data_IF_610367913350
#
_entry.id   IF_610367913350
#
_cell.length_a   1.000
_cell.length_b   1.000
_cell.length_c   1.000
_cell.angle_alpha   90.00
_cell.angle_beta   90.00
_cell.angle_gamma   90.00
#
_symmetry.space_group_name_H-M   'P 1'
#
loop_
_entity.id
_entity.type
_entity.pdbx_description
1 polymer ?
#
# COMPACT_ATOMS: atom_id res chain seq x y z
N UNK A 1 16.83 -0.03 -3.15
CA UNK A 1 15.94 -0.35 -1.98
C UNK A 1 15.62 0.65 -1.47
N UNK A 2 14.71 0.62 -0.67
CA UNK A 2 14.06 1.24 0.25
C UNK A 2 13.13 0.57 1.33
N UNK A 3 13.36 0.51 2.63
CA UNK A 3 12.68 -0.64 3.09
C UNK A 3 12.56 -1.64 2.77
N UNK A 4 11.52 -2.16 2.33
CA UNK A 4 10.95 -3.38 2.04
C UNK A 4 10.49 -3.26 0.39
N UNK A 5 10.62 -1.96 -0.12
CA UNK A 5 10.50 -1.74 -1.74
C UNK A 5 12.13 -2.09 -2.22
N UNK A 6 11.76 -3.02 -3.20
CA UNK A 6 12.73 -3.31 -4.47
C UNK A 6 12.22 -3.15 -5.56
N UNK A 7 13.44 -2.66 -6.15
CA UNK A 7 12.92 -2.13 -8.40
C UNK A 7 14.11 -3.13 -8.41
N UNK A 8 14.30 -3.41 -9.33
CA UNK A 8 15.35 -4.22 -10.31
C UNK A 8 15.28 -3.80 -11.66
N UNK A 9 16.10 -3.78 -12.44
CA UNK A 9 16.07 -2.95 -13.69
C UNK A 9 17.17 -3.65 -14.62
N UNK A 10 16.73 -4.86 -15.39
CA UNK A 10 17.79 -5.42 -16.55
C UNK A 10 17.75 -5.55 -17.87
N UNK A 11 18.62 -5.54 -18.79
CA UNK A 11 18.29 -5.66 -20.22
C UNK A 11 18.71 -6.86 -20.69
N UNK A 12 19.33 -7.82 -20.16
CA UNK A 12 19.87 -9.28 -20.17
C UNK A 12 21.31 -8.73 -20.88
N UNK A 13 22.02 -7.91 -20.55
CA UNK A 13 23.49 -7.54 -20.93
C UNK A 13 23.36 -6.74 -22.46
N UNK A 14 22.40 -6.60 -22.81
CA UNK A 14 22.31 -6.02 -24.59
C UNK A 14 22.93 -4.24 -23.84
N UNK A 15 22.71 -3.68 -22.96
CA UNK A 15 23.06 -2.19 -22.64
C UNK A 15 23.03 -2.17 -21.23
N UNK A 16 24.07 -2.12 -20.40
CA UNK A 16 24.12 -1.55 -18.94
C UNK A 16 24.03 0.08 -18.86
N UNK A 17 23.92 0.45 -20.18
CA UNK A 17 24.17 2.25 -19.94
C UNK A 17 22.60 2.71 -19.78
N UNK A 18 21.61 1.50 -20.93
CA UNK A 18 20.30 2.02 -21.17
C UNK A 18 19.82 1.48 -19.40
N UNK A 19 20.03 0.33 -19.06
CA UNK A 19 19.24 -0.50 -17.73
C UNK A 19 19.31 0.89 -16.37
N UNK A 20 20.52 1.34 -16.49
CA UNK A 20 21.05 2.59 -15.13
C UNK A 20 20.10 3.87 -15.75
N UNK A 21 20.23 4.08 -16.77
CA UNK A 21 19.45 5.32 -17.59
C UNK A 21 17.35 5.03 -17.17
N UNK A 22 17.69 3.92 -17.46
CA UNK A 22 15.80 3.40 -16.96
C UNK A 22 15.55 3.20 -15.62
N UNK A 23 16.76 2.85 -14.93
CA UNK A 23 16.32 2.75 -13.45
C UNK A 23 16.45 4.25 -12.94
N UNK A 24 16.95 5.58 -12.86
CA UNK A 24 16.94 6.63 -12.96
C UNK A 24 15.58 7.26 -13.50
N UNK A 25 14.97 6.91 -14.28
CA UNK A 25 13.83 7.44 -14.62
C UNK A 25 12.58 6.70 -14.12
N UNK A 26 12.56 5.43 -13.70
CA UNK A 26 11.45 5.12 -12.42
C UNK A 26 11.76 5.29 -11.04
N UNK A 27 13.02 5.66 -10.44
CA UNK A 27 13.18 6.23 -9.29
C UNK A 27 12.68 7.54 -9.41
N UNK A 28 12.34 8.20 -10.24
CA UNK A 28 11.97 9.48 -10.01
C UNK A 28 10.50 9.39 -9.94
N UNK A 29 9.86 8.56 -10.81
CA UNK A 29 8.30 7.99 -10.45
C UNK A 29 7.80 7.71 -8.75
N UNK A 30 8.88 6.99 -8.32
CA UNK A 30 8.74 6.28 -6.86
C UNK A 30 8.53 7.77 -5.81
N UNK A 31 7.74 8.00 -4.88
CA UNK A 31 7.15 8.59 -3.72
C UNK A 31 8.48 8.24 -3.33
N UNK A 32 8.96 9.00 -2.14
CA UNK A 32 9.80 9.06 -1.68
C UNK A 32 9.53 8.63 -0.19
N UNK A 33 8.02 8.65 0.50
CA UNK A 33 7.72 7.92 1.37
C UNK A 33 7.28 6.37 1.05
N UNK A 34 7.74 5.86 -0.28
CA UNK A 34 6.98 4.54 -0.23
C UNK A 34 6.99 3.87 1.03
N UNK A 35 8.17 3.78 1.85
CA UNK A 35 8.40 2.84 2.53
C UNK A 35 7.39 2.79 3.90
N UNK A 36 6.91 3.73 4.26
CA UNK A 36 5.46 4.14 5.24
C UNK A 36 4.44 4.23 4.38
N UNK A 37 3.86 3.96 3.12
CA UNK A 37 2.89 3.49 2.45
C UNK A 37 3.03 1.77 2.48
N UNK A 38 3.82 1.52 2.00
CA UNK A 38 3.91 -0.43 2.24
C UNK A 38 3.75 -0.68 3.64
N UNK A 39 4.38 0.06 4.73
CA UNK A 39 3.77 -0.06 6.00
C UNK A 39 2.33 -0.13 6.68
N UNK A 40 1.75 0.90 6.42
CA UNK A 40 0.35 1.14 6.14
C UNK A 40 -0.50 0.48 5.70
N UNK A 41 -0.31 0.07 4.12
CA UNK A 41 -0.98 -0.88 3.13
C UNK A 41 -0.72 -2.39 4.16
N UNK A 42 0.27 -3.05 4.24
CA UNK A 42 0.49 -4.13 4.82
C UNK A 42 0.01 -4.21 6.56
N UNK A 43 -0.29 -3.04 7.02
CA UNK A 43 -1.09 -3.26 8.73
C UNK A 43 -2.39 -3.44 8.07
N UNK A 44 -2.71 -2.88 7.14
CA UNK A 44 -4.27 -2.40 7.06
C UNK A 44 -4.82 -3.75 6.31
N UNK A 45 -3.90 -4.29 5.82
CA UNK A 45 -4.09 -6.21 5.46
C UNK A 45 -3.95 -6.91 6.62
N UNK A 46 -3.23 -6.86 7.77
CA UNK A 46 -3.31 -7.59 9.16
C UNK A 46 -4.57 -7.06 9.81
N UNK A 47 -5.03 -6.03 9.73
CA UNK A 47 -6.05 -5.10 10.80
C UNK A 47 -7.26 -5.61 9.86
N UNK A 48 -7.44 -6.23 8.75
CA UNK A 48 -8.72 -6.76 7.90
C UNK A 48 -8.33 -8.04 8.29
N UNK A 49 -7.26 -8.56 8.79
CA UNK A 49 -7.47 -9.70 8.60
C UNK A 49 -7.88 -10.98 9.91
N UNK A 50 -7.45 -9.89 11.43
CA UNK A 50 -7.14 -10.59 12.55
C UNK A 50 -7.71 -9.68 13.62
N UNK A 51 -8.54 -8.48 13.31
CA UNK A 51 -9.10 -7.52 13.80
C UNK A 51 -10.73 -8.19 13.51
N UNK A 52 -11.42 -8.68 15.18
CA UNK A 52 -12.71 -8.92 15.26
C UNK A 52 -13.83 -7.59 14.51
N UNK A 53 -13.21 -6.55 14.61
CA UNK A 53 -14.52 -5.81 14.03
C UNK A 53 -14.55 -6.25 12.18
N UNK A 54 -14.30 -7.08 11.37
CA UNK A 54 -13.91 -7.43 10.19
C UNK A 54 -14.11 -8.99 9.83
N UNK A 55 -14.17 -9.99 11.28
CA UNK A 55 -14.36 -10.92 10.86
C UNK A 55 -15.92 -11.62 10.22
N UNK A 56 -16.65 -10.57 9.99
CA UNK A 56 -17.64 -10.98 8.52
C UNK A 56 -17.10 -10.48 7.34
N UNK A 57 -16.26 -9.97 7.29
CA UNK A 57 -15.72 -9.67 5.66
C UNK A 57 -15.10 -11.18 5.30
N UNK A 58 -15.46 -11.90 3.79
CA UNK A 58 -15.03 -12.43 3.47
C UNK A 58 -13.56 -12.33 2.62
N UNK A 59 -12.54 -13.46 2.21
CA UNK A 59 -11.46 -12.79 1.56
C UNK A 59 -11.51 -11.94 0.36
N UNK A 60 -12.62 -12.18 -0.42
CA UNK A 60 -12.88 -11.35 -1.69
C UNK A 60 -13.25 -9.45 -1.15
N UNK A 61 -14.18 -9.58 -0.49
CA UNK A 61 -14.47 -7.94 0.19
C UNK A 61 -13.13 -7.44 1.24
N UNK A 62 -12.08 -8.13 1.69
CA UNK A 62 -11.03 -7.75 2.03
C UNK A 62 -10.08 -7.15 0.70
N UNK A 63 -10.27 -8.07 0.00
CA UNK A 63 -8.97 -7.91 -1.41
C UNK A 63 -9.63 -6.53 -2.15
N UNK A 64 -10.43 -6.47 -2.36
CA UNK A 64 -11.67 -5.47 -3.19
C UNK A 64 -11.38 -3.86 -2.37
N UNK A 65 -11.35 -3.86 -1.17
CA UNK A 65 -10.88 -3.18 -0.24
C UNK A 65 -9.31 -2.43 -0.48
N UNK A 66 -8.25 -3.20 -0.34
CA UNK A 66 -7.30 -3.25 -0.02
C UNK A 66 -6.91 -2.16 -1.85
N UNK A 67 -7.74 -3.01 -3.04
CA UNK A 67 -7.40 -2.74 -4.38
C UNK A 67 -8.34 -1.30 -4.74
N UNK A 68 -8.76 -0.64 -3.58
CA UNK A 68 -9.92 0.46 -3.81
C UNK A 68 -8.68 1.39 -3.42
N UNK A 69 -8.15 1.40 -2.09
CA UNK A 69 -7.58 2.03 -1.64
C UNK A 69 -5.84 2.54 -2.49
N UNK A 70 -5.59 1.39 -2.88
CA UNK A 70 -4.21 1.36 -4.49
C UNK A 70 -4.51 2.12 -5.10
N UNK A 71 -5.48 1.91 -5.64
CA UNK A 71 -6.06 2.78 -6.85
C UNK A 71 -6.52 4.30 -6.90
N UNK A 72 -6.66 4.44 -5.66
CA UNK A 72 -7.15 6.48 -5.56
C UNK A 72 -5.85 6.85 -4.63
N UNK A 73 -5.28 7.54 -4.73
CA UNK A 73 -4.20 8.65 -4.05
C UNK A 73 -4.49 9.03 -3.01
N UNK A 74 -5.59 10.06 -3.06
CA UNK A 74 -6.25 9.78 -1.87
C UNK A 74 -6.70 9.38 -0.48
N UNK A 75 -7.29 8.11 -1.13
CA UNK A 75 -7.06 6.68 -0.04
C UNK A 75 -5.83 6.67 0.15
N UNK A 76 -5.45 5.82 -0.32
CA UNK A 76 -3.81 5.95 0.05
C UNK A 76 -3.15 6.93 0.74
N UNK A 77 -3.29 8.15 0.80
CA UNK A 77 -2.59 8.94 1.78
C UNK A 77 -4.02 8.98 2.93
N UNK A 78 -4.73 8.80 2.55
CA UNK A 78 -5.84 8.58 4.03
C UNK A 78 -5.31 7.19 5.21
N UNK A 79 -5.33 6.26 4.40
CA UNK A 79 -4.56 5.41 4.30
C UNK A 79 -3.28 5.40 5.38
N UNK A 80 -2.27 6.09 4.36
CA UNK A 80 -0.76 6.29 5.21
C UNK A 80 -0.57 6.95 6.41
N UNK A 81 -1.80 8.21 6.50
CA UNK A 81 -1.90 9.13 7.91
C UNK A 81 -2.70 8.62 8.59
N UNK A 82 -4.27 7.66 8.15
CA UNK A 82 -4.35 6.80 9.93
C UNK A 82 -3.16 5.78 10.37
N UNK A 83 -2.58 5.04 9.40
CA UNK A 83 -1.17 4.42 10.09
C UNK A 83 -0.57 5.22 11.02
N UNK A 84 -0.13 6.08 10.52
CA UNK A 84 0.83 7.23 11.31
C UNK A 84 -0.33 7.63 12.64
N UNK A 85 -1.62 7.94 12.59
CA UNK A 85 -2.51 8.25 13.62
C UNK A 85 -2.66 7.23 14.59
N UNK A 86 -2.44 5.89 14.17
CA UNK A 86 -3.08 4.83 14.81
C UNK A 86 -4.74 4.33 14.82
N UNK A 87 -5.27 5.04 13.65
CA UNK A 87 -6.59 4.98 13.60
C UNK A 87 -6.79 4.08 12.08
N UNK A 88 -6.21 2.90 12.19
CA UNK A 88 -6.29 2.42 10.83
C UNK A 88 -7.79 2.14 11.01
N UNK A 89 -7.88 0.79 11.87
CA UNK A 89 -9.28 0.04 12.19
C UNK A 89 -10.19 1.24 12.19
N UNK A 90 -10.39 2.05 12.60
CA UNK A 90 -11.47 3.22 12.02
C UNK A 90 -12.15 3.34 10.67
N UNK A 91 -10.94 4.62 10.30
CA UNK A 91 -11.01 4.40 8.71
C UNK A 91 -11.23 3.07 7.91
N UNK A 92 -10.82 1.82 8.74
CA UNK A 92 -11.08 0.61 7.24
C UNK A 92 -12.80 0.56 7.28
N UNK A 93 -13.10 1.04 8.74
CA UNK A 93 -14.91 0.34 8.96
C UNK A 93 -15.46 1.61 8.34
N UNK A 94 -15.09 2.39 8.39
CA UNK A 94 -15.72 3.79 7.71
C UNK A 94 -15.97 3.70 5.98
N UNK A 95 -14.77 2.90 5.44
CA UNK A 95 -14.80 2.68 3.93
C UNK A 95 -15.94 1.62 3.69
N UNK A 96 -15.44 0.40 4.74
CA UNK A 96 -16.97 -0.51 4.76
C UNK A 96 -18.09 -0.12 4.85
N UNK A 97 -18.34 1.27 5.05
CA UNK A 97 -20.08 1.32 5.71
C UNK A 97 -20.02 0.57 6.82
N UNK A 98 -19.23 -0.20 7.68
CA UNK A 98 -19.49 -0.18 9.31
C UNK A 98 -19.03 0.54 10.23
N UNK A 99 -20.16 1.36 10.44
CA UNK A 99 -19.79 1.76 12.17
C UNK A 99 -19.17 0.51 12.62
N UNK A 100 -17.86 1.15 12.99
CA UNK A 100 -17.13 0.48 14.16
C UNK A 100 -18.41 0.49 15.56
N UNK A 101 -18.55 -1.02 15.73
CA UNK A 101 -19.32 -0.82 17.08
C UNK A 101 -18.39 -0.47 18.34
#
# INVERSE_FOLDING_TARGET
>A
RRGDFLMAVSTSGASPAYAARLRRALEKAIPENIDDILAALREARRVLQEDAAFDDLDFSARGELLKRIVADDALLERCARAFREGALTGLLGEMLGHRAR
#
